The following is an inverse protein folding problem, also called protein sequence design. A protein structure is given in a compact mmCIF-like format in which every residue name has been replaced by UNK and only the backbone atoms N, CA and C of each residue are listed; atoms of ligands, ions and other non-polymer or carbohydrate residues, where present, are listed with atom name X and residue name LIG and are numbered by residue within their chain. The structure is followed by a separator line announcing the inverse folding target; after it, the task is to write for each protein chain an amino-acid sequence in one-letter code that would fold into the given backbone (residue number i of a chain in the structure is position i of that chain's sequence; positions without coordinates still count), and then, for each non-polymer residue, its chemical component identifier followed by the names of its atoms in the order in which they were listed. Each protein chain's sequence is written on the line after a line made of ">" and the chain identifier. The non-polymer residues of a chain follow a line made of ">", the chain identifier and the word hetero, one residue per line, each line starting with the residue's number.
data_IF_842808986985
#
_entry.id   IF_842808986985
#
_cell.length_a   1.000
_cell.length_b   1.000
_cell.length_c   1.000
_cell.angle_alpha   90.00
_cell.angle_beta   90.00
_cell.angle_gamma   90.00
#
_symmetry.space_group_name_H-M   'P 1'
#
loop_
_entity.id
_entity.type
_entity.pdbx_description
1 polymer ?
#
# COMPACT_ATOMS: atom_id res chain seq x y z
N UNK A 1 -57.81 12.08 1.58
CA UNK A 1 -56.46 11.14 2.59
C UNK A 1 -55.56 11.10 1.24
N UNK A 2 -54.28 11.20 0.76
CA UNK A 2 -53.19 10.81 0.22
C UNK A 2 -52.15 10.66 0.72
N UNK A 3 -51.71 9.08 0.88
CA UNK A 3 -50.70 8.64 1.55
C UNK A 3 -49.48 9.30 0.44
N UNK A 4 -48.60 9.64 1.08
CA UNK A 4 -47.15 10.26 0.46
C UNK A 4 -46.54 8.81 1.58
N UNK A 5 -46.23 8.02 -0.10
CA UNK A 5 -45.09 6.91 0.31
C UNK A 5 -43.64 7.59 0.27
N UNK A 6 -43.43 7.71 1.83
CA UNK A 6 -41.69 8.14 1.64
C UNK A 6 -40.86 6.26 1.22
N UNK A 7 -40.12 6.66 0.05
CA UNK A 7 -39.16 5.76 -0.43
C UNK A 7 -38.42 6.42 0.58
N UNK A 8 -38.02 5.08 1.23
CA UNK A 8 -36.57 4.97 1.87
C UNK A 8 -35.83 4.71 0.87
N UNK A 9 -34.68 5.49 0.86
CA UNK A 9 -33.36 4.84 0.34
C UNK A 9 -32.62 3.91 1.07
N UNK A 10 -32.69 3.13 1.03
CA UNK A 10 -31.76 2.29 1.38
C UNK A 10 -30.05 2.24 0.81
N UNK A 11 -29.52 3.16 1.45
CA UNK A 11 -27.84 3.14 0.69
C UNK A 11 -27.79 1.69 1.10
N UNK A 12 -27.23 0.96 -0.28
CA UNK A 12 -26.52 0.26 0.15
C UNK A 12 -25.48 0.22 0.64
N UNK A 13 -25.04 -0.34 1.61
CA UNK A 13 -23.44 -0.13 2.35
C UNK A 13 -22.37 -0.74 1.46
N UNK A 14 -21.74 0.06 0.65
CA UNK A 14 -20.70 -0.66 -0.46
C UNK A 14 -19.87 -1.44 0.91
N UNK A 15 -19.57 -2.80 0.78
CA UNK A 15 -18.94 -3.58 1.58
C UNK A 15 -17.64 -2.91 1.13
N UNK A 16 -16.73 -2.70 1.98
CA UNK A 16 -15.25 -2.65 2.38
C UNK A 16 -14.24 -3.94 1.62
N UNK A 17 -14.73 -4.54 0.71
CA UNK A 17 -13.57 -5.47 0.20
C UNK A 17 -12.51 -4.88 0.36
N UNK A 18 -11.46 -5.05 0.74
CA UNK A 18 -10.44 -4.34 0.28
C UNK A 18 -8.85 -5.04 1.35
N UNK A 19 -8.06 -4.26 1.36
CA UNK A 19 -6.88 -3.88 2.51
C UNK A 19 -6.44 -2.65 3.03
N UNK A 20 -5.66 -2.68 4.29
CA UNK A 20 -5.33 -1.71 4.44
C UNK A 20 -3.69 -1.54 4.52
N UNK A 21 -2.81 -0.61 4.24
CA UNK A 21 -2.06 -0.35 4.04
C UNK A 21 -1.42 0.63 5.43
N UNK A 22 -1.11 -0.38 6.16
CA UNK A 22 -0.19 0.57 7.40
C UNK A 22 1.23 0.69 6.94
N UNK A 23 1.87 1.95 7.60
CA UNK A 23 3.30 2.52 7.55
C UNK A 23 3.97 2.39 9.21
N UNK A 24 4.11 1.60 9.41
CA UNK A 24 5.34 1.44 11.11
C UNK A 24 6.16 2.44 10.65
N UNK A 25 6.70 3.12 11.40
CA UNK A 25 7.91 4.14 11.64
C UNK A 25 8.39 3.76 12.83
N UNK A 26 9.71 3.55 12.98
CA UNK A 26 11.22 3.42 13.91
C UNK A 26 12.48 3.96 13.55
N UNK A 27 13.32 4.71 14.41
CA UNK A 27 14.27 5.05 14.16
C UNK A 27 14.68 5.76 12.85
N UNK A 28 14.04 6.14 11.79
CA UNK A 28 14.44 6.09 11.01
C UNK A 28 14.17 5.29 9.63
N UNK A 29 13.66 4.40 10.07
CA UNK A 29 13.01 2.79 8.87
C UNK A 29 11.33 2.96 9.27
N UNK A 30 10.88 2.54 7.69
CA UNK A 30 9.88 2.19 7.48
C UNK A 30 9.63 1.03 7.19
N UNK A 31 8.19 -0.24 7.74
CA UNK A 31 7.94 -0.85 7.72
C UNK A 31 6.17 -0.59 7.16
N UNK A 32 6.42 -1.62 5.64
CA UNK A 32 4.59 -1.46 4.71
C UNK A 32 4.36 -2.73 5.83
N UNK A 33 3.11 -2.54 5.73
CA UNK A 33 2.28 -3.88 6.31
C UNK A 33 0.32 -3.95 5.61
N UNK A 34 0.28 -4.64 4.79
CA UNK A 34 -0.76 -5.05 4.23
C UNK A 34 -1.66 -5.50 5.14
N UNK A 35 -2.86 -5.17 5.62
CA UNK A 35 -3.64 -6.09 6.35
C UNK A 35 -4.93 -6.12 5.90
N UNK A 36 -5.81 -7.10 5.72
CA UNK A 36 -7.38 -7.53 4.80
C UNK A 36 -8.66 -7.21 5.94
N UNK A 37 -9.39 -6.41 5.50
CA UNK A 37 -10.49 -5.85 5.93
C UNK A 37 -11.49 -6.85 5.93
N UNK A 38 -11.32 -8.30 5.50
CA UNK A 38 -12.12 -9.26 6.06
C UNK A 38 -10.86 -9.95 6.20
N UNK A 39 -11.16 -11.53 6.77
CA UNK A 39 -10.29 -12.53 7.02
C UNK A 39 -10.19 -13.93 5.44
N UNK A 40 -11.08 -13.58 4.70
CA UNK A 40 -11.10 -14.48 3.86
C UNK A 40 -9.91 -13.72 2.84
N UNK A 41 -8.82 -12.72 2.21
CA UNK A 41 -8.03 -12.55 1.36
C UNK A 41 -6.82 -13.17 2.27
N UNK A 42 -5.79 -13.68 2.01
CA UNK A 42 -4.86 -13.59 1.84
C UNK A 42 -3.88 -12.83 1.32
N UNK A 43 -3.43 -11.83 1.99
CA UNK A 43 -2.59 -10.50 1.68
C UNK A 43 -1.21 -11.26 1.52
N UNK A 44 -0.94 -10.91 0.02
CA UNK A 44 0.35 -11.23 -0.27
C UNK A 44 1.07 -10.06 -1.30
N UNK A 45 1.72 -9.40 -1.03
CA UNK A 45 2.46 -8.38 -1.66
C UNK A 45 3.13 -8.95 -2.63
N UNK A 46 2.91 -8.53 -4.57
CA UNK A 46 4.07 -8.61 -5.48
C UNK A 46 4.83 -7.78 -5.89
N UNK A 47 4.23 -6.50 -5.20
CA UNK A 47 4.90 -5.29 -5.67
C UNK A 47 4.98 -4.03 -4.99
N UNK A 48 6.01 -3.87 -4.87
CA UNK A 48 6.07 -2.30 -3.93
C UNK A 48 6.68 -1.23 -4.71
N UNK A 49 6.07 0.16 -4.91
CA UNK A 49 6.66 1.45 -5.40
C UNK A 49 6.57 2.51 -4.03
N UNK A 50 7.76 3.42 -3.62
CA UNK A 50 7.87 4.05 -2.77
C UNK A 50 8.52 5.14 -3.62
N UNK A 51 7.38 6.54 -3.41
CA UNK A 51 7.88 7.77 -4.29
C UNK A 51 8.23 8.50 -3.30
N UNK A 52 9.23 9.69 -3.87
CA UNK A 52 9.63 10.86 -3.22
C UNK A 52 8.80 12.30 -3.39
N UNK A 53 9.04 13.17 -2.86
CA UNK A 53 8.57 14.74 -2.44
C UNK A 53 8.27 15.35 -4.18
N UNK A 54 9.62 14.77 -5.25
CA UNK A 54 9.76 14.93 -6.63
C UNK A 54 8.83 14.32 -7.12
N UNK A 55 7.81 13.69 -7.42
CA UNK A 55 7.00 13.15 -8.35
C UNK A 55 6.10 14.11 -8.92
N UNK A 56 6.53 15.26 -10.18
CA UNK A 56 5.59 15.53 -11.13
C UNK A 56 3.89 14.41 -11.40
N UNK A 57 3.32 15.06 -11.86
CA UNK A 57 2.01 14.22 -12.33
C UNK A 57 2.43 13.69 -13.86
N UNK A 58 3.88 14.40 -14.29
CA UNK A 58 3.27 13.46 -15.98
C UNK A 58 4.55 12.33 -15.37
N UNK A 59 5.56 11.80 -14.51
CA UNK A 59 6.05 11.00 -14.41
C UNK A 59 6.75 10.56 -13.37
N UNK A 60 6.38 9.63 -12.90
CA UNK A 60 6.19 9.26 -10.98
C UNK A 60 7.01 8.34 -11.11
N UNK A 61 8.83 8.67 -10.70
CA UNK A 61 9.66 7.72 -10.85
C UNK A 61 9.61 7.11 -8.97
N UNK A 62 9.56 5.74 -8.72
CA UNK A 62 9.73 5.15 -7.68
C UNK A 62 11.43 5.52 -6.97
N UNK A 63 11.34 5.55 -5.69
CA UNK A 63 12.55 6.33 -5.58
C UNK A 63 13.49 4.70 -4.85
N UNK A 64 12.22 3.70 -4.61
CA UNK A 64 12.38 2.29 -4.46
C UNK A 64 10.86 1.17 -5.40
N UNK A 65 11.76 0.23 -5.52
CA UNK A 65 10.68 -0.68 -6.49
C UNK A 65 11.04 -1.93 -6.09
N UNK A 66 10.73 -3.07 -5.68
CA UNK A 66 10.47 -4.34 -5.43
C UNK A 66 9.29 -4.66 -6.00
N UNK A 67 9.72 -6.27 -7.05
CA UNK A 67 8.85 -7.15 -7.57
C UNK A 67 9.12 -7.99 -7.12
N UNK A 68 8.17 -9.39 -7.09
CA UNK A 68 8.15 -10.55 -6.55
C UNK A 68 8.41 -11.89 -7.75
N UNK A 69 9.47 -12.34 -7.79
CA UNK A 69 10.14 -13.14 -8.86
C UNK A 69 9.14 -14.59 -8.13
N UNK A 70 9.56 -15.02 -6.82
CA UNK A 70 9.38 -16.23 -6.52
C UNK A 70 7.79 -16.40 -6.28
N UNK A 71 6.70 -17.12 -7.15
CA UNK A 71 5.69 -17.31 -6.59
C UNK A 71 4.69 -17.65 -5.60
N UNK A 72 6.26 -18.77 -4.84
CA UNK A 72 5.56 -19.40 -3.76
C UNK A 72 5.78 -18.46 -2.66
N UNK A 73 6.79 -17.28 -2.53
CA UNK A 73 6.88 -16.45 -1.45
C UNK A 73 5.84 -15.42 -1.43
N UNK A 74 5.24 -15.10 -0.29
CA UNK A 74 4.17 -15.02 0.43
C UNK A 74 4.51 -13.94 1.60
N UNK A 75 4.75 -12.43 1.43
CA UNK A 75 4.52 -11.45 2.46
C UNK A 75 3.39 -10.58 2.55
N UNK A 76 3.28 -10.19 3.77
CA UNK A 76 2.24 -9.40 4.41
C UNK A 76 2.80 -8.19 4.63
N UNK A 77 4.42 -8.02 4.61
CA UNK A 77 4.99 -6.98 5.07
C UNK A 77 6.62 -6.97 4.42
N UNK A 78 6.81 -5.56 4.37
CA UNK A 78 8.51 -5.55 3.54
C UNK A 78 9.34 -3.58 4.71
N UNK A 79 9.84 -4.03 5.09
CA UNK A 79 10.87 -2.89 5.44
C UNK A 79 11.53 -2.39 4.15
N UNK A 80 12.00 -0.92 4.00
CA UNK A 80 11.81 -0.06 3.43
C UNK A 80 13.66 -0.30 2.84
N UNK A 81 14.05 -0.35 1.77
CA UNK A 81 15.49 -0.84 1.26
C UNK A 81 15.70 -1.67 1.44
N UNK A 82 14.93 -3.18 2.03
CA UNK A 82 15.27 -4.46 1.96
C UNK A 82 14.50 -5.49 1.09
N UNK A 83 15.13 -5.92 0.27
CA UNK A 83 14.74 -7.18 -0.80
C UNK A 83 14.98 -8.67 -0.15
N UNK A 84 13.65 -9.18 0.46
CA UNK A 84 13.74 -10.22 0.93
C UNK A 84 13.55 -11.62 0.02
N UNK A 85 13.68 -12.52 0.56
CA UNK A 85 13.97 -14.14 -0.38
C UNK A 85 12.85 -14.10 -1.65
N UNK A 86 13.31 -14.09 -2.69
CA UNK A 86 12.17 -14.43 -3.31
C UNK A 86 11.44 -13.21 -4.44
N UNK A 87 11.95 -11.83 -4.14
CA UNK A 87 11.71 -10.49 -4.27
C UNK A 87 13.20 -9.93 -5.24
N UNK A 88 13.21 -9.17 -6.24
CA UNK A 88 13.79 -8.52 -6.66
C UNK A 88 13.71 -6.86 -7.19
N UNK A 89 14.27 -6.67 -7.23
CA UNK A 89 14.57 -4.78 -7.83
C UNK A 89 15.88 -4.10 -6.99
N UNK A 90 15.82 -3.04 -7.54
CA UNK A 90 16.98 -2.31 -7.10
C UNK A 90 16.86 -1.76 -5.76
N UNK A 91 18.42 -1.54 -5.31
CA UNK A 91 18.38 -0.64 -4.02
C UNK A 91 17.71 0.59 -4.05
N UNK A 92 17.37 1.30 -3.19
CA UNK A 92 16.23 2.89 -2.56
C UNK A 92 17.45 4.00 -3.60
N UNK A 93 17.41 4.31 -4.27
CA UNK A 93 17.97 5.52 -4.78
C UNK A 93 18.41 6.80 -4.08
N UNK A 94 17.47 6.72 -3.10
CA UNK A 94 17.22 7.56 -2.03
C UNK A 94 16.98 7.33 -0.79
N UNK A 95 17.65 7.86 0.53
CA UNK A 95 16.90 7.47 1.67
C UNK A 95 15.70 8.35 2.31
N UNK A 96 14.86 7.70 2.89
CA UNK A 96 14.06 8.81 4.31
C UNK A 96 14.50 9.51 4.36
N UNK A 97 14.09 10.75 4.23
CA UNK A 97 14.49 12.53 5.21
C UNK A 97 13.56 12.11 6.10
N UNK A 98 14.21 12.82 7.39
CA UNK A 98 12.77 13.15 8.05
C UNK A 98 12.06 14.46 8.08
N UNK A 99 10.71 14.43 8.20
CA UNK A 99 9.65 15.55 7.93
C UNK A 99 9.37 15.49 6.17
N UNK A 100 9.79 14.77 5.58
CA UNK A 100 9.58 14.14 3.96
C UNK A 100 8.42 13.51 4.15
N UNK A 101 7.38 14.23 3.06
CA UNK A 101 6.66 13.43 2.85
C UNK A 101 6.82 12.07 1.78
N UNK A 102 6.01 10.78 1.84
CA UNK A 102 6.22 9.78 0.78
C UNK A 102 4.95 9.37 0.53
N UNK A 103 5.15 8.58 -0.45
CA UNK A 103 3.60 7.73 -0.62
C UNK A 103 4.34 6.16 -1.34
N UNK A 104 3.41 5.26 -0.48
CA UNK A 104 4.16 4.05 -1.10
C UNK A 104 2.53 3.56 -1.73
N UNK A 105 2.40 2.71 -3.00
CA UNK A 105 2.06 2.00 -3.68
C UNK A 105 1.80 0.51 -3.46
N UNK A 106 1.62 -0.79 -3.00
CA UNK A 106 1.40 -1.85 -2.91
C UNK A 106 0.17 -2.70 -3.74
N UNK A 107 0.96 -3.84 -4.22
CA UNK A 107 -0.15 -4.00 -5.04
C UNK A 107 0.19 -6.22 -4.80
N UNK A 108 -0.82 -6.72 -4.68
CA UNK A 108 -1.10 -8.40 -4.76
C UNK A 108 -2.33 -8.58 -5.42
N UNK A 109 -2.30 -10.03 -5.09
CA UNK A 109 -3.79 -10.58 -6.22
C UNK A 109 -5.25 -10.06 -5.17
N UNK A 110 -5.88 -9.27 -5.60
CA UNK A 110 -7.10 -8.56 -5.48
C UNK A 110 -7.24 -7.09 -4.19
N UNK A 111 -5.71 -6.50 -4.82
CA UNK A 111 -5.34 -5.82 -4.06
C UNK A 111 -4.32 -4.80 -5.04
N UNK A 112 -4.87 -3.22 -5.08
CA UNK A 112 -3.80 -2.16 -5.49
C UNK A 112 -4.48 -1.60 -4.62
N UNK A 113 -3.13 -0.59 -3.38
CA UNK A 113 -3.54 0.09 -2.55
C UNK A 113 -2.38 0.91 -2.12
N UNK A 114 -2.46 1.70 -1.14
CA UNK A 114 -1.15 2.78 -1.03
C UNK A 114 -1.40 3.47 0.53
N UNK A 115 -0.07 4.26 0.88
CA UNK A 115 -0.34 5.43 1.95
C UNK A 115 0.35 6.51 1.89
N UNK A 116 0.04 7.33 2.10
CA UNK A 116 1.14 8.41 2.46
C UNK A 116 1.82 8.39 3.94
N UNK A 117 3.06 8.90 4.04
CA UNK A 117 3.25 9.13 5.02
C UNK A 117 4.71 9.87 5.17
N UNK A 118 4.46 11.08 6.38
CA UNK A 118 6.30 11.62 6.59
C UNK A 118 7.05 10.94 7.50
N UNK A 119 7.99 10.68 6.57
CA UNK A 119 9.18 9.96 7.05
C UNK A 119 9.28 10.71 8.60
N UNK A 120 9.62 9.74 9.67
CA UNK A 120 9.93 9.86 11.11
C UNK A 120 11.48 10.05 11.62
#
# INVERSE_FOLDING_TARGET
>A
MRLAILAWLSLVAACQEGIHVTVEQDAGKARFIVTPVAERFRTCIRTVNVYGPQTTADRKVPIWHLERRDPEVCVASLDFGVAPQGFEGDPPTAQLRPGTRYEVALMGPGFNDGAAFIAR
#
